data_IF_183043914967
#
_entry.id   IF_183043914967
#
_cell.length_a   1.000
_cell.length_b   1.000
_cell.length_c   1.000
_cell.angle_alpha   90.00
_cell.angle_beta   90.00
_cell.angle_gamma   90.00
#
_symmetry.space_group_name_H-M   'P 1'
#
loop_
_entity.id
_entity.type
_entity.pdbx_description
1 polymer ?
#
# COMPACT_ATOMS: atom_id res chain seq x y z
N UNK A 1 -15.26 -3.97 -4.64
CA UNK A 1 -14.28 -2.80 -4.51
C UNK A 1 -14.50 -3.05 -3.01
N UNK A 2 -15.73 -2.85 -2.57
CA UNK A 2 -16.07 -2.93 -1.09
C UNK A 2 -15.45 -3.80 0.06
N UNK A 3 -14.25 -4.28 -0.58
CA UNK A 3 -13.81 -5.22 0.79
C UNK A 3 -11.81 -4.71 0.81
N UNK A 4 -11.90 -3.84 -0.28
CA UNK A 4 -10.32 -3.79 -0.73
C UNK A 4 -9.95 -2.82 0.91
N UNK A 5 -10.27 -1.92 0.76
CA UNK A 5 -9.76 -0.61 2.07
C UNK A 5 -9.71 -1.87 3.44
N UNK A 6 -11.07 -3.01 3.75
CA UNK A 6 -10.74 -3.57 4.99
C UNK A 6 -9.94 -4.64 4.90
N UNK A 7 -9.84 -5.12 3.73
CA UNK A 7 -8.73 -6.19 3.96
C UNK A 7 -7.39 -5.48 4.14
N UNK A 8 -6.81 -4.52 3.34
CA UNK A 8 -5.61 -3.67 3.20
C UNK A 8 -5.36 -3.27 4.55
N UNK A 9 -6.27 -2.57 5.19
CA UNK A 9 -6.08 -2.24 6.73
C UNK A 9 -5.62 -3.20 7.83
N UNK A 10 -6.24 -4.07 7.26
CA UNK A 10 -6.35 -4.76 8.15
C UNK A 10 -5.18 -6.09 8.31
N UNK A 11 -4.59 -6.05 7.06
CA UNK A 11 -3.20 -6.64 6.74
C UNK A 11 -2.02 -5.43 6.98
N UNK A 12 -2.10 -4.23 6.63
CA UNK A 12 -1.46 -3.75 7.38
C UNK A 12 -1.67 -3.31 8.82
N UNK A 13 -2.58 -3.71 9.35
CA UNK A 13 -2.45 -3.09 11.04
C UNK A 13 -2.85 -2.14 11.60
N UNK A 14 -2.12 -1.50 12.80
CA UNK A 14 -2.22 -0.59 13.04
C UNK A 14 -1.31 0.56 11.96
N UNK A 15 -1.48 1.98 11.44
CA UNK A 15 -0.83 2.69 10.71
C UNK A 15 0.69 3.13 11.23
N UNK A 16 0.41 3.22 12.39
CA UNK A 16 1.75 3.68 13.25
C UNK A 16 2.31 2.77 13.76
N UNK A 17 2.31 1.40 13.65
CA UNK A 17 2.96 0.35 13.70
C UNK A 17 4.14 0.01 12.41
N UNK A 18 3.11 0.24 11.11
CA UNK A 18 3.51 0.06 9.84
C UNK A 18 4.87 1.46 9.75
N UNK A 19 4.04 2.68 10.07
CA UNK A 19 5.48 3.82 10.36
C UNK A 19 6.65 3.52 10.80
N UNK A 20 6.39 3.04 12.30
CA UNK A 20 7.42 2.57 12.82
C UNK A 20 8.54 1.75 12.44
N UNK A 21 8.02 0.50 12.17
CA UNK A 21 8.98 -0.69 11.95
C UNK A 21 9.69 -0.83 10.48
N UNK A 22 8.70 -0.18 9.29
CA UNK A 22 9.71 0.13 7.79
C UNK A 22 9.94 1.46 7.56
N UNK A 23 9.00 2.45 7.65
CA UNK A 23 9.74 3.90 7.43
C UNK A 23 11.04 4.34 8.88
N UNK A 24 10.67 3.63 9.61
CA UNK A 24 11.04 4.08 11.28
C UNK A 24 10.84 4.50 11.47
N UNK A 25 9.45 5.56 11.82
CA UNK A 25 8.35 6.85 11.48
C UNK A 25 9.41 8.15 12.07
N UNK A 26 11.07 7.85 12.02
CA UNK A 26 12.13 8.41 12.28
C UNK A 26 13.07 8.44 11.25
N UNK A 27 12.48 8.00 10.15
CA UNK A 27 13.32 7.97 8.78
C UNK A 27 14.91 7.06 8.93
N UNK A 28 15.24 6.87 10.41
CA UNK A 28 15.95 6.37 10.68
C UNK A 28 16.32 4.74 10.24
N UNK A 29 17.22 4.30 9.28
CA UNK A 29 17.20 2.80 8.88
C UNK A 29 17.97 2.31 9.93
N UNK A 30 18.01 3.16 11.54
CA UNK A 30 18.82 1.92 12.36
C UNK A 30 17.78 1.21 13.13
N UNK A 31 16.32 2.06 12.98
CA UNK A 31 15.48 1.59 13.67
C UNK A 31 14.12 0.76 12.82
N UNK A 32 14.37 0.39 11.83
CA UNK A 32 13.73 -0.49 11.27
C UNK A 32 13.58 -2.04 11.28
N UNK A 33 12.78 -2.66 11.81
CA UNK A 33 12.58 -3.43 12.20
C UNK A 33 12.11 -4.28 10.70
N UNK A 34 13.20 -5.01 10.50
CA UNK A 34 13.19 -5.74 8.69
C UNK A 34 12.14 -6.85 9.01
N UNK A 35 12.53 -7.80 9.86
CA UNK A 35 11.11 -8.78 10.30
C UNK A 35 9.78 -8.57 10.43
N UNK A 36 10.03 -7.81 10.95
CA UNK A 36 8.02 -6.73 11.74
C UNK A 36 7.09 -6.41 10.00
N UNK A 37 8.73 -5.49 9.09
CA UNK A 37 8.44 -5.12 7.75
C UNK A 37 8.15 -5.94 6.55
N UNK A 38 8.99 -7.01 6.73
CA UNK A 38 8.77 -7.79 5.86
C UNK A 38 7.41 -8.47 6.01
N UNK A 39 7.44 -9.29 6.87
CA UNK A 39 5.94 -9.73 7.27
C UNK A 39 4.49 -8.89 6.96
N UNK A 40 4.66 -7.27 7.74
CA UNK A 40 3.41 -6.59 6.89
C UNK A 40 3.30 -6.54 5.42
N UNK A 41 4.74 -5.85 4.95
CA UNK A 41 4.93 -5.90 3.07
C UNK A 41 3.81 -7.12 2.59
N UNK A 42 4.15 -8.43 3.14
CA UNK A 42 3.56 -9.14 2.32
C UNK A 42 2.07 -9.62 2.59
N UNK A 43 1.95 -9.00 3.75
CA UNK A 43 0.73 -9.23 3.85
C UNK A 43 -0.59 -8.21 3.52
N UNK A 44 0.50 -7.16 2.83
CA UNK A 44 -0.12 -6.00 2.05
C UNK A 44 -0.56 -6.35 0.46
N UNK A 45 0.78 -6.90 -0.06
CA UNK A 45 0.31 -7.33 -1.23
C UNK A 45 -0.57 -7.84 -1.65
N UNK A 46 -1.10 -9.04 -1.19
CA UNK A 46 -2.06 -10.18 -1.28
C UNK A 46 -3.67 -9.06 -1.39
N UNK A 47 -4.20 -7.91 -0.67
CA UNK A 47 -5.11 -7.13 -0.94
C UNK A 47 -5.35 -6.33 -2.24
N UNK A 48 -3.61 -5.59 -2.40
CA UNK A 48 -3.34 -5.06 -3.59
C UNK A 48 -3.42 -5.56 -5.24
N UNK A 49 -3.36 -6.64 -5.16
CA UNK A 49 -3.15 -7.56 -6.26
C UNK A 49 -4.50 -8.20 -6.99
N UNK A 50 -4.89 -8.50 -5.57
CA UNK A 50 -6.62 -9.27 -5.60
C UNK A 50 -7.12 -7.64 -6.38
N UNK A 51 -7.23 -6.86 -6.01
CA UNK A 51 -7.85 -5.35 -5.93
C UNK A 51 -7.64 -4.87 -7.55
N UNK A 52 -6.12 -4.70 -7.81
CA UNK A 52 -5.94 -4.65 -9.37
C UNK A 52 -6.66 -5.45 -10.08
N UNK A 53 -6.60 -6.98 -9.73
CA UNK A 53 -7.23 -8.05 -10.75
C UNK A 53 -8.80 -8.11 -10.81
N UNK A 54 -9.15 -7.63 -9.89
CA UNK A 54 -10.77 -6.80 -9.93
C UNK A 54 -10.87 -5.82 -10.89
N UNK A 55 -10.12 -5.46 -10.76
CA UNK A 55 -10.59 -3.98 -11.51
C UNK A 55 -10.78 -4.40 -13.32
N UNK A 56 -9.69 -5.43 -13.98
CA UNK A 56 -9.59 -5.77 -15.34
C UNK A 56 -11.19 -6.63 -15.34
N UNK A 57 -11.65 -7.22 -14.50
CA UNK A 57 -12.90 -7.95 -14.53
C UNK A 57 -14.25 -6.81 -14.50
N UNK A 58 -14.27 -5.27 -14.02
CA UNK A 58 -15.48 -4.63 -13.46
C UNK A 58 -14.80 -3.52 -14.64
N UNK A 59 -15.75 -4.08 -15.45
CA UNK A 59 -16.11 -1.71 -16.06
C UNK A 59 -16.53 -1.34 -15.34
N UNK A 60 -15.92 0.00 -15.00
CA UNK A 60 -16.16 0.86 -14.02
C UNK A 60 -17.25 1.90 -14.58
N UNK A 61 -18.11 1.69 -13.84
CA UNK A 61 -19.18 2.84 -14.43
C UNK A 61 -18.81 4.41 -14.86
N UNK A 62 -19.39 4.85 -16.02
CA UNK A 62 -18.72 6.41 -16.05
C UNK A 62 -18.03 7.03 -15.11
N UNK A 63 -19.23 7.67 -14.15
CA UNK A 63 -19.20 8.56 -13.01
C UNK A 63 -17.36 7.82 -12.03
N UNK A 64 -17.12 6.98 -12.51
CA UNK A 64 -15.71 6.45 -11.51
C UNK A 64 -14.76 6.42 -12.65
N UNK A 65 -15.16 6.66 -13.88
CA UNK A 65 -13.80 6.02 -14.55
C UNK A 65 -12.53 6.53 -15.02
N UNK A 66 -12.78 7.80 -13.98
CA UNK A 66 -10.95 8.56 -13.30
C UNK A 66 -10.97 7.95 -12.63
N UNK A 67 -11.30 7.85 -11.48
CA UNK A 67 -10.80 6.78 -10.35
C UNK A 67 -10.41 5.30 -10.62
N UNK A 68 -11.23 4.68 -11.38
CA UNK A 68 -10.46 3.24 -12.45
C UNK A 68 -9.26 3.64 -12.41
N UNK A 69 -9.13 4.51 -13.88
CA UNK A 69 -8.13 4.76 -13.99
C UNK A 69 -6.53 5.34 -13.18
N UNK A 70 -6.46 5.86 -12.25
CA UNK A 70 -5.91 6.00 -11.12
C UNK A 70 -5.42 4.76 -10.49
N UNK A 71 -6.30 4.29 -9.97
CA UNK A 71 -5.77 2.74 -9.31
C UNK A 71 -5.13 1.97 -10.61
N UNK A 72 -5.03 2.08 -11.80
CA UNK A 72 -4.68 1.04 -12.90
C UNK A 72 -3.23 1.64 -12.83
N UNK A 73 -3.24 3.29 -12.93
CA UNK A 73 -1.63 3.70 -13.34
C UNK A 73 -0.87 4.06 -11.95
N UNK A 74 -1.48 3.64 -10.42
CA UNK A 74 -0.83 3.83 -9.65
C UNK A 74 -0.75 2.29 -8.58
N UNK A 75 -1.68 1.85 -8.28
CA UNK A 75 -1.50 0.60 -8.07
C UNK A 75 -0.29 -0.54 -8.38
N UNK A 76 0.03 -0.33 -9.33
CA UNK A 76 1.22 -1.60 -9.98
C UNK A 76 2.05 -0.79 -9.64
N UNK A 77 2.56 0.28 -8.97
CA UNK A 77 3.81 1.37 -8.93
C UNK A 77 3.61 0.64 -7.45
N UNK A 78 2.80 1.28 -6.53
CA UNK A 78 2.85 0.64 -5.03
C UNK A 78 3.01 -0.67 -4.50
N UNK A 79 2.46 -1.52 -5.73
CA UNK A 79 3.14 -3.06 -5.60
C UNK A 79 4.13 -3.59 -5.42
N UNK A 80 5.20 -2.90 -6.74
CA UNK A 80 6.62 -2.77 -6.74
C UNK A 80 7.11 -2.46 -5.92
N UNK A 81 6.92 -1.69 -5.28
CA UNK A 81 7.62 -0.78 -4.19
C UNK A 81 7.07 -1.52 -3.02
N UNK A 82 6.01 -2.30 -2.69
CA UNK A 82 6.16 -3.10 -1.24
C UNK A 82 6.71 -4.77 -1.82
N UNK A 83 6.81 -4.56 -3.26
CA UNK A 83 7.73 -6.04 -3.52
C UNK A 83 9.56 -5.96 -2.93
N UNK A 84 9.70 -4.43 -3.44
CA UNK A 84 11.37 -4.18 -3.43
C UNK A 84 11.23 -3.87 -1.36
N UNK A 85 10.48 -3.91 -0.97
CA UNK A 85 10.51 -2.92 0.47
C UNK A 85 11.08 -4.44 0.65
N UNK A 86 10.05 -6.12 0.81
CA UNK A 86 9.79 -6.72 1.24
C UNK A 86 11.10 -7.82 1.10
N UNK A 87 11.58 -7.46 -0.18
CA UNK A 87 13.13 -8.20 -0.56
C UNK A 87 14.62 -7.46 -0.17
N UNK A 88 14.14 -6.46 0.40
CA UNK A 88 15.14 -5.19 1.07
C UNK A 88 15.40 -6.29 2.81
N UNK A 89 13.90 -5.97 2.80
CA UNK A 89 13.70 -6.25 4.85
C UNK A 89 14.58 -8.19 4.85
N UNK A 90 14.18 -8.57 3.80
CA UNK A 90 14.55 -10.16 3.82
C UNK A 90 16.04 -9.98 3.86
N UNK A 91 16.70 -8.79 3.00
CA UNK A 91 18.20 -9.18 3.15
C UNK A 91 18.53 -7.88 4.64
N UNK A 92 17.92 -7.55 5.32
CA UNK A 92 18.09 -6.58 5.89
C UNK A 92 19.01 -5.04 5.91
N UNK A 93 18.33 -4.84 4.55
CA UNK A 93 19.03 -3.27 3.62
C UNK A 93 17.39 -2.49 4.47
N UNK A 94 18.21 -1.53 5.61
CA UNK A 94 17.54 -0.92 6.33
C UNK A 94 17.30 0.24 5.62
N UNK A 95 18.30 0.79 4.86
CA UNK A 95 18.32 1.78 3.85
C UNK A 95 17.22 1.63 2.63
N UNK A 96 16.93 0.50 2.08
CA UNK A 96 16.30 0.07 0.98
C UNK A 96 14.80 0.27 1.37
N UNK A 97 14.63 -0.41 2.57
CA UNK A 97 13.01 -0.35 3.28
C UNK A 97 12.58 0.83 3.21
N UNK A 98 13.15 1.72 4.33
CA UNK A 98 12.79 3.01 4.57
C UNK A 98 12.59 3.57 3.19
N UNK A 99 13.61 3.61 2.09
CA UNK A 99 13.30 3.95 0.23
C UNK A 99 11.95 3.19 -0.35
N UNK A 100 11.68 2.53 -0.24
CA UNK A 100 11.10 1.66 -0.83
C UNK A 100 9.41 1.65 -0.01
N UNK A 101 9.13 1.57 1.32
CA UNK A 101 8.59 1.93 1.81
C UNK A 101 7.86 2.91 1.78
N UNK A 102 8.84 4.12 1.36
CA UNK A 102 8.40 6.07 1.15
C UNK A 102 8.13 5.98 -0.29
N UNK A 103 8.30 5.32 -1.16
CA UNK A 103 7.74 5.33 -2.70
C UNK A 103 6.74 4.80 -2.57
N UNK A 104 5.96 4.01 -1.70
CA UNK A 104 4.59 3.20 -2.08
C UNK A 104 3.84 4.00 -1.28
N UNK A 105 4.38 5.07 -0.08
CA UNK A 105 3.50 6.04 0.83
C UNK A 105 3.11 6.81 -0.54
N UNK A 106 4.02 7.59 -1.14
CA UNK A 106 4.26 8.36 -2.15
C UNK A 106 3.34 7.95 -3.72
N UNK A 107 3.22 6.46 -3.99
CA UNK A 107 2.19 6.77 -4.86
C UNK A 107 0.55 6.10 -4.57
N UNK A 108 0.45 5.56 -3.18
CA UNK A 108 -0.89 5.38 -2.41
C UNK A 108 -1.32 7.29 -2.40
N UNK A 109 -0.75 7.79 -1.32
CA UNK A 109 -1.43 9.11 -1.49
C UNK A 109 -0.59 10.35 -1.89
N UNK A 110 -1.45 11.27 -2.20
CA UNK A 110 -3.07 11.03 -1.94
C UNK A 110 -3.73 10.62 -3.05
N UNK A 111 -3.68 9.82 -4.32
CA UNK A 111 -4.05 9.90 -5.23
C UNK A 111 -4.97 8.34 -5.44
N UNK A 112 -4.60 7.62 -4.74
CA UNK A 112 -4.80 6.15 -4.47
C UNK A 112 -6.35 5.90 -3.48
N UNK A 113 -5.59 6.90 -2.38
CA UNK A 113 -6.51 7.30 -0.97
C UNK A 113 -7.77 8.59 -1.65
N UNK A 114 -7.77 8.95 -1.93
CA UNK A 114 -8.66 10.02 -2.73
C UNK A 114 -9.70 9.32 -3.54
N UNK A 115 -9.17 8.51 -4.74
CA UNK A 115 -9.77 7.55 -5.44
C UNK A 115 -10.89 6.65 -5.09
N UNK A 116 -10.59 6.50 -3.49
CA UNK A 116 -11.03 5.22 -2.90
C UNK A 116 -12.29 5.88 -1.88
N UNK A 117 -12.03 6.94 -1.78
CA UNK A 117 -13.16 8.29 -1.01
C UNK A 117 -14.34 8.28 -2.12
N UNK A 118 -14.48 8.43 -3.24
CA UNK A 118 -15.41 8.29 -3.91
C UNK A 118 -15.87 7.01 -4.55
N UNK A 119 -15.49 6.34 -4.32
CA UNK A 119 -16.08 4.83 -4.84
C UNK A 119 -16.50 3.89 -3.44
N UNK A 120 -15.68 4.23 -3.04
CA UNK A 120 -15.92 3.48 -1.12
C UNK A 120 -16.31 4.33 -0.02
N UNK A 121 -17.77 4.76 0.81
CA UNK A 121 -17.99 5.07 1.43
C UNK A 121 -17.78 4.80 3.11
N UNK A 122 -16.95 3.73 2.50
CA UNK A 122 -16.66 3.32 3.69
C UNK A 122 -14.95 2.94 4.54
N UNK A 123 -14.41 4.02 3.65
CA UNK A 123 -12.87 4.32 3.55
C UNK A 123 -13.45 5.82 4.82
N UNK A 124 -12.71 5.28 5.87
CA UNK A 124 -12.34 6.72 7.08
C UNK A 124 -10.68 6.77 6.80
N UNK A 125 -10.32 8.35 6.39
CA UNK A 125 -9.24 8.43 6.47
C UNK A 125 -8.79 9.04 7.79
N UNK A 126 -8.28 8.72 8.77
CA UNK A 126 -8.02 9.02 10.63
C UNK A 126 -6.57 9.60 9.88
#
# INVERSE_FOLDING_TARGET
>A
MHNYWIQYKAAEGNPEHFINVCLGLVQDPRRVDSAACHAIGIAILLPHENFLKSLDFTTAPTRFKADDQVFRAQLPKAIADIQAMVDAAANDDKEAVVRHTKAYADDMIPSVTRALDDVDPTVVHD
#
